data_IF_229319920744
#
_entry.id   IF_229319920744
#
_cell.length_a   1.000
_cell.length_b   1.000
_cell.length_c   1.000
_cell.angle_alpha   90.00
_cell.angle_beta   90.00
_cell.angle_gamma   90.00
#
_symmetry.space_group_name_H-M   'P 1'
#
loop_
_entity.id
_entity.type
_entity.pdbx_description
1 polymer ?
#
# COMPACT_ATOMS: atom_id res chain seq x y z
N UNK A 1 4.53 1.66 -22.91
CA UNK A 1 4.69 1.00 -21.42
C UNK A 1 5.61 0.09 -21.13
N UNK A 2 6.23 0.74 -19.97
CA UNK A 2 6.76 -0.54 -18.95
C UNK A 2 6.08 -1.64 -18.68
N UNK A 3 6.96 -2.88 -18.84
CA UNK A 3 6.44 -3.94 -18.14
C UNK A 3 7.51 -4.85 -17.12
N UNK A 4 6.58 -5.32 -16.53
CA UNK A 4 7.36 -6.52 -15.51
C UNK A 4 7.00 -7.67 -15.20
N UNK A 5 7.57 -8.86 -14.84
CA UNK A 5 7.43 -9.72 -14.70
C UNK A 5 6.78 -10.13 -12.99
N UNK A 6 5.57 -10.67 -13.19
CA UNK A 6 4.89 -11.19 -11.74
C UNK A 6 5.85 -11.29 -10.43
N UNK A 7 7.01 -12.49 -11.07
CA UNK A 7 7.43 -12.50 -9.82
C UNK A 7 8.37 -11.84 -9.79
N UNK A 8 9.20 -10.95 -10.47
CA UNK A 8 10.19 -9.90 -9.78
C UNK A 8 8.90 -8.21 -9.35
N UNK A 9 7.35 -8.38 -9.86
CA UNK A 9 6.35 -7.35 -9.01
C UNK A 9 6.05 -8.04 -7.36
N UNK A 10 6.00 -9.35 -7.32
CA UNK A 10 6.16 -9.67 -5.79
C UNK A 10 7.18 -9.80 -5.16
N UNK A 11 7.93 -9.88 -5.45
CA UNK A 11 9.68 -9.80 -4.95
C UNK A 11 9.90 -8.18 -4.21
N UNK A 12 9.08 -7.28 -5.05
CA UNK A 12 9.23 -5.89 -5.05
C UNK A 12 7.92 -5.60 -4.14
N UNK A 13 7.16 -5.43 -4.79
CA UNK A 13 5.44 -4.74 -3.89
C UNK A 13 4.56 -6.22 -3.18
N UNK A 14 4.64 -7.37 -2.92
CA UNK A 14 3.98 -8.70 -2.28
C UNK A 14 3.26 -9.04 -3.46
N UNK A 15 2.48 -9.99 -3.54
CA UNK A 15 1.23 -10.67 -4.44
C UNK A 15 0.02 -9.34 -4.52
N UNK A 16 -0.04 -10.12 -6.01
CA UNK A 16 -1.02 -9.38 -6.17
C UNK A 16 -2.53 -10.27 -6.79
N UNK A 17 -3.46 -9.47 -7.06
CA UNK A 17 -4.90 -10.34 -7.87
C UNK A 17 -4.88 -11.62 -8.90
N UNK A 18 -4.86 -12.65 -7.76
CA UNK A 18 -4.40 -13.84 -8.68
C UNK A 18 -3.16 -14.19 -8.22
N UNK A 19 -2.35 -14.17 -7.72
CA UNK A 19 -1.37 -14.78 -7.35
C UNK A 19 -1.98 -15.50 -5.45
N UNK A 20 -1.20 -16.56 -5.34
CA UNK A 20 -1.52 -17.18 -4.30
C UNK A 20 -0.12 -17.31 -2.97
N UNK A 21 -0.58 -17.32 -2.05
CA UNK A 21 0.40 -17.72 -0.92
C UNK A 21 -0.09 -18.93 -0.03
N UNK A 22 1.08 -19.41 0.19
CA UNK A 22 1.22 -20.63 1.45
C UNK A 22 0.92 -20.00 2.48
N UNK A 23 0.08 -20.42 3.38
CA UNK A 23 0.00 -20.03 4.87
C UNK A 23 1.16 -20.47 5.35
N UNK A 24 2.47 -20.23 5.75
CA UNK A 24 3.47 -20.78 6.44
C UNK A 24 3.71 -22.25 5.72
N UNK A 25 4.34 -23.20 6.60
CA UNK A 25 4.36 -24.59 6.60
C UNK A 25 2.87 -25.39 6.19
N UNK A 26 1.61 -24.90 6.13
CA UNK A 26 0.35 -25.51 5.95
C UNK A 26 0.32 -25.76 4.92
N UNK A 27 -0.61 -27.06 4.33
CA UNK A 27 -1.06 -26.99 3.03
C UNK A 27 -2.56 -25.94 2.53
N UNK A 28 -2.55 -24.94 2.92
CA UNK A 28 -3.39 -23.73 3.26
C UNK A 28 -2.91 -22.41 2.02
N UNK A 29 -3.71 -22.48 1.23
CA UNK A 29 -3.26 -21.45 0.14
C UNK A 29 -4.34 -20.24 -0.01
N UNK A 30 -3.98 -19.23 0.17
CA UNK A 30 -4.92 -17.67 0.27
C UNK A 30 -4.68 -17.03 -1.31
N UNK A 31 -5.24 -17.26 -2.12
CA UNK A 31 -5.71 -16.10 -3.61
C UNK A 31 -5.80 -14.77 -2.81
N UNK A 32 -4.49 -13.80 -3.49
CA UNK A 32 -5.32 -11.84 -3.78
C UNK A 32 -6.71 -11.95 -4.86
N UNK A 33 -8.01 -11.73 -3.64
CA UNK A 33 -9.15 -11.52 -4.76
C UNK A 33 -9.11 -9.99 -5.04
N UNK A 34 -8.32 -9.30 -4.27
CA UNK A 34 -8.50 -7.77 -4.83
C UNK A 34 -7.54 -7.01 -4.89
N UNK A 35 -6.87 -6.18 -5.33
CA UNK A 35 -5.64 -4.97 -4.82
C UNK A 35 -6.28 -3.61 -5.21
N UNK A 36 -6.02 -3.28 -4.36
CA UNK A 36 -6.88 -1.48 -4.19
C UNK A 36 -5.31 -0.55 -4.45
N UNK A 37 -4.29 -1.06 -4.43
CA UNK A 37 -2.82 -0.01 -5.43
C UNK A 37 -3.10 0.00 -6.98
N UNK A 38 -2.57 0.91 -7.58
CA UNK A 38 -2.60 0.93 -9.05
C UNK A 38 -0.89 0.54 -9.35
N UNK A 39 -1.03 -0.12 -10.37
CA UNK A 39 0.36 -0.43 -11.14
C UNK A 39 1.18 0.27 -12.00
N UNK A 40 2.18 1.02 -11.03
CA UNK A 40 3.16 1.41 -11.48
C UNK A 40 2.86 2.97 -10.50
N UNK A 41 2.13 3.19 -9.59
CA UNK A 41 2.07 3.74 -8.63
C UNK A 41 2.39 3.49 -7.05
N UNK A 42 2.17 2.47 -6.99
CA UNK A 42 2.89 1.52 -5.74
C UNK A 42 3.73 2.55 -4.77
N UNK A 43 3.42 2.96 -3.67
CA UNK A 43 3.96 3.34 -2.35
C UNK A 43 5.14 2.78 -1.82
N UNK A 44 6.51 3.21 -2.23
CA UNK A 44 7.78 2.43 -1.25
C UNK A 44 8.80 3.52 -0.75
N UNK A 45 9.03 3.05 0.75
CA UNK A 45 9.65 3.60 1.38
C UNK A 45 11.44 3.32 1.63
N UNK A 46 12.20 4.32 1.32
CA UNK A 46 13.60 3.73 1.43
C UNK A 46 14.45 5.02 0.63
N UNK A 47 15.84 5.35 0.88
CA UNK A 47 16.88 5.99 -0.24
C UNK A 47 16.70 5.55 -1.53
N UNK A 48 16.07 6.87 -2.43
CA UNK A 48 15.88 6.68 -3.70
C UNK A 48 14.52 6.20 -4.35
N UNK A 49 13.60 6.11 -3.04
CA UNK A 49 12.21 5.40 -3.51
C UNK A 49 11.26 6.10 -3.73
N UNK A 50 10.18 6.03 -3.71
CA UNK A 50 8.79 6.55 -4.24
C UNK A 50 8.10 7.68 -2.97
N UNK A 51 8.10 7.49 -2.03
CA UNK A 51 7.73 8.12 -0.45
C UNK A 51 8.69 9.07 -0.44
N UNK A 52 9.41 10.22 -0.62
CA UNK A 52 9.89 11.28 -0.41
C UNK A 52 9.87 12.67 -0.74
N UNK A 53 10.14 13.66 -0.13
CA UNK A 53 9.35 14.75 -0.61
C UNK A 53 8.89 15.55 -1.95
N UNK A 54 7.66 15.77 -1.97
CA UNK A 54 6.87 16.33 -3.13
C UNK A 54 6.81 15.32 -4.40
N UNK A 55 7.20 13.65 -3.87
CA UNK A 55 6.80 12.75 -4.72
C UNK A 55 5.68 11.83 -4.33
N UNK A 56 5.84 10.53 -3.55
CA UNK A 56 5.01 9.89 -3.29
C UNK A 56 4.37 10.67 -1.35
N UNK A 57 5.42 11.47 -1.23
CA UNK A 57 4.87 12.25 0.12
C UNK A 57 4.18 13.57 -0.02
N UNK A 58 3.18 14.17 0.26
CA UNK A 58 2.50 15.45 0.01
C UNK A 58 3.31 16.04 1.15
N UNK A 59 2.81 17.96 0.53
CA UNK A 59 3.09 18.41 1.75
C UNK A 59 1.68 19.13 2.23
N UNK A 60 0.52 17.99 2.02
CA UNK A 60 -0.59 18.02 3.02
C UNK A 60 -0.28 18.02 4.60
N UNK A 61 -0.65 18.63 5.09
CA UNK A 61 -0.51 18.63 6.85
C UNK A 61 -1.19 17.37 7.50
N UNK A 62 -0.85 16.61 8.91
CA UNK A 62 -1.57 16.04 9.29
C UNK A 62 -3.07 16.36 9.61
N UNK A 63 -2.94 17.88 10.25
CA UNK A 63 -4.24 18.55 10.53
C UNK A 63 -5.18 19.20 9.17
N UNK A 64 -4.75 18.75 7.73
CA UNK A 64 -5.28 18.83 6.80
C UNK A 64 -6.00 17.26 5.86
N UNK A 65 -5.85 16.67 6.72
CA UNK A 65 -5.85 15.07 5.93
C UNK A 65 -4.64 13.88 6.15
N UNK A 66 -3.60 14.45 5.83
CA UNK A 66 -2.51 13.35 6.21
C UNK A 66 -2.68 12.59 7.72
N UNK A 67 -2.37 11.06 7.26
CA UNK A 67 -2.62 9.84 8.30
C UNK A 67 -1.01 9.79 8.97
N UNK A 68 -1.17 9.53 9.90
CA UNK A 68 -0.02 9.35 11.41
C UNK A 68 0.83 8.00 10.51
N UNK A 69 0.20 7.12 10.28
CA UNK A 69 1.08 5.71 9.54
C UNK A 69 0.65 5.41 8.82
N UNK A 70 0.97 4.85 7.48
CA UNK A 70 0.81 3.68 6.93
C UNK A 70 1.53 2.49 6.52
N UNK A 71 1.00 1.37 6.37
CA UNK A 71 0.96 -0.12 6.01
C UNK A 71 1.03 0.22 4.89
N UNK A 72 2.32 0.19 3.99
CA UNK A 72 2.29 0.01 2.41
C UNK A 72 2.23 -1.19 1.98
N UNK A 73 1.42 -1.71 0.76
CA UNK A 73 1.31 -2.67 -0.30
C UNK A 73 0.83 -4.34 0.87
N UNK A 74 0.06 -3.73 2.17
CA UNK A 74 -0.30 -4.80 2.70
C UNK A 74 -1.15 -6.52 2.33
N UNK A 75 -0.63 -7.29 2.34
CA UNK A 75 -1.55 -8.74 2.11
C UNK A 75 -2.50 -8.39 3.54
N UNK A 76 -3.67 -8.34 3.45
CA UNK A 76 -4.64 -8.50 4.20
C UNK A 76 -5.58 -9.56 4.37
N UNK A 77 -5.88 -10.46 5.55
CA UNK A 77 -6.67 -11.26 5.47
C UNK A 77 -7.79 -11.23 6.72
N UNK A 78 -8.78 -10.94 6.28
CA UNK A 78 -10.06 -10.41 7.08
C UNK A 78 -11.11 -11.43 7.31
N UNK A 79 -11.68 -11.21 7.94
CA UNK A 79 -12.64 -12.58 7.94
C UNK A 79 -14.40 -11.66 7.15
N UNK A 80 -13.87 -10.56 7.56
CA UNK A 80 -15.43 -9.52 6.85
C UNK A 80 -15.46 -8.96 5.54
N UNK A 81 -14.25 -8.39 4.98
CA UNK A 81 -13.48 -8.32 3.87
C UNK A 81 -12.36 -9.43 2.77
N UNK A 82 -12.60 -10.46 3.01
CA UNK A 82 -11.77 -11.17 2.29
C UNK A 82 -10.29 -11.05 2.57
N UNK A 83 -9.79 -11.38 1.24
CA UNK A 83 -8.15 -11.53 0.80
C UNK A 83 -7.69 -10.64 0.11
N UNK A 84 -7.37 -9.49 0.61
CA UNK A 84 -6.85 -8.69 -0.60
C UNK A 84 -5.26 -7.69 -0.21
N UNK A 85 -5.00 -6.57 -1.49
CA UNK A 85 -3.60 -6.31 -1.36
C UNK A 85 -4.23 -4.82 -1.24
N UNK A 86 -3.84 -4.40 -0.79
CA UNK A 86 -3.77 -2.65 0.40
C UNK A 86 -2.87 -1.61 0.75
N UNK A 87 -3.05 -0.62 0.81
CA UNK A 87 -2.37 0.39 2.01
C UNK A 87 -3.43 0.97 3.09
N UNK A 88 -2.99 0.64 4.14
CA UNK A 88 -4.04 0.95 5.15
C UNK A 88 -3.64 2.23 6.41
N UNK A 89 -4.13 3.23 6.01
CA UNK A 89 -3.97 4.41 7.06
C UNK A 89 -4.39 4.34 8.48
N UNK A 90 -3.73 4.80 9.30
CA UNK A 90 -3.75 5.25 10.25
C UNK A 90 -3.67 7.12 10.81
N UNK A 91 -5.12 6.76 11.62
CA UNK A 91 -5.18 8.25 12.44
C UNK A 91 -5.55 8.15 13.85
N UNK A 92 -5.08 8.41 14.68
CA UNK A 92 -5.62 8.82 16.14
C UNK A 92 -5.59 7.64 16.80
N UNK A 93 -4.60 6.42 16.43
CA UNK A 93 -4.98 4.85 16.79
C UNK A 93 -5.79 4.29 16.51
N UNK A 94 -6.45 4.15 14.89
CA UNK A 94 -7.26 3.66 14.44
C UNK A 94 -7.01 3.47 13.28
N UNK A 95 -7.73 2.96 12.31
CA UNK A 95 -7.76 2.31 10.77
C UNK A 95 -8.70 3.59 10.07
N UNK A 96 -7.97 4.58 9.77
CA UNK A 96 -8.93 5.65 9.02
C UNK A 96 -9.26 5.40 7.72
N UNK A 97 -8.81 4.46 6.56
CA UNK A 97 -8.97 4.52 5.48
C UNK A 97 -7.93 2.91 4.68
N UNK A 98 -8.58 2.41 4.09
CA UNK A 98 -7.68 1.12 3.45
C UNK A 98 -8.24 1.43 1.91
N UNK A 99 -7.26 1.35 1.03
CA UNK A 99 -7.14 1.68 -0.43
C UNK A 99 -5.38 2.34 -0.71
N UNK A 100 -5.64 2.81 -1.43
CA UNK A 100 -4.22 3.46 -2.15
C UNK A 100 -4.01 4.27 -1.66
N UNK A 101 -2.51 4.34 -0.72
CA UNK A 101 -1.41 5.49 -0.05
C UNK A 101 -0.94 6.51 -1.21
N UNK A 102 -0.58 7.42 -1.04
CA UNK A 102 0.28 8.24 -1.69
C UNK A 102 0.16 9.52 -1.84
N UNK A 103 0.39 11.06 -2.99
CA UNK A 103 0.31 12.05 -3.00
C UNK A 103 -0.83 12.51 -3.93
N UNK A 104 -1.81 13.01 -3.43
CA UNK A 104 -2.83 13.15 -4.65
C UNK A 104 -2.26 14.29 -5.85
N UNK A 105 -1.29 14.92 -5.48
CA UNK A 105 -0.69 15.85 -6.57
C UNK A 105 0.62 15.70 -7.46
N UNK A 106 0.70 14.35 -7.50
CA UNK A 106 1.32 13.54 -8.36
C UNK A 106 0.86 11.96 -8.98
N UNK A 107 -0.14 11.61 -8.37
CA UNK A 107 -0.43 9.90 -8.57
C UNK A 107 -2.08 9.98 -8.21
N UNK A 108 -2.45 9.52 -9.21
CA UNK A 108 -3.53 8.70 -9.34
C UNK A 108 -4.76 8.21 -8.46
N UNK A 109 -5.94 8.25 -8.31
CA UNK A 109 -6.58 7.10 -7.27
C UNK A 109 -5.90 7.11 -5.60
N UNK A 110 -5.12 8.21 -4.98
CA UNK A 110 -5.34 8.50 -3.90
C UNK A 110 -6.41 8.57 -2.74
N UNK A 111 -6.50 7.32 -2.18
CA UNK A 111 -7.52 7.61 -0.97
C UNK A 111 -7.05 7.86 0.54
N UNK A 112 -5.24 7.41 0.38
CA UNK A 112 -4.93 7.75 1.89
C UNK A 112 -3.51 8.82 1.34
N UNK A 113 -3.93 9.92 2.20
CA UNK A 113 -2.50 11.22 1.84
C UNK A 113 -1.22 10.91 2.72
N UNK A 114 -0.11 10.44 2.04
CA UNK A 114 1.26 11.21 3.24
C UNK A 114 1.61 12.13 3.07
N UNK A 115 2.12 12.32 3.72
CA UNK A 115 2.09 13.90 4.52
C UNK A 115 3.42 13.88 4.91
N UNK A 116 3.95 15.13 5.53
CA UNK A 116 5.43 15.46 6.33
C UNK A 116 5.60 14.57 7.44
N UNK A 117 4.35 14.15 8.32
CA UNK A 117 4.61 13.93 9.47
C UNK A 117 3.97 12.43 9.41
N UNK A 118 3.73 11.72 8.25
CA UNK A 118 3.10 10.48 8.34
C UNK A 118 4.26 8.99 8.56
N UNK A 119 4.32 8.21 9.59
CA UNK A 119 5.60 7.28 9.22
C UNK A 119 4.90 5.95 8.60
N UNK A 120 5.53 5.22 7.79
CA UNK A 120 5.68 4.49 6.78
C UNK A 120 6.27 2.78 7.49
N UNK A 121 5.57 1.97 7.66
CA UNK A 121 5.59 -0.03 7.56
C UNK A 121 5.61 0.07 6.56
N UNK A 122 6.62 -0.93 6.03
CA UNK A 122 6.58 -1.63 4.93
C UNK A 122 5.90 -2.90 5.04
N UNK A 123 4.69 -3.40 4.87
CA UNK A 123 3.75 -4.77 4.33
C UNK A 123 4.71 -5.68 3.67
#
# INVERSE_FOLDING_TARGET
>A
MARITRAAYAQMYGPTVGDKVRLADTELFIEVEKDFTLHGEEVKFGGGKVIRDGMGQSQVSRAQGAVDTVITNALVVDASGGIFKADIGLKDGRIAAIGKAGNPDMQNGVTIIIGPGTEIIAG
#
